data_IF_462677279147
#
_entry.id   IF_462677279147
#
_cell.length_a   1.000
_cell.length_b   1.000
_cell.length_c   1.000
_cell.angle_alpha   90.00
_cell.angle_beta   90.00
_cell.angle_gamma   90.00
#
_symmetry.space_group_name_H-M   'P 1'
#
loop_
_entity.id
_entity.type
_entity.pdbx_description
1 polymer ?
#
# COMPACT_ATOMS: atom_id res chain seq x y z
N UNK A 1 1.19 -2.32 3.58
CA UNK A 1 2.16 -1.86 3.59
C UNK A 1 3.23 -3.23 3.27
N UNK A 2 2.94 -4.34 2.96
CA UNK A 2 3.35 -6.01 2.61
C UNK A 2 3.71 -5.51 1.41
N UNK A 3 2.67 -5.45 0.34
CA UNK A 3 2.72 -5.46 -0.99
C UNK A 3 1.46 -7.08 -0.97
N UNK A 4 1.52 -7.41 -0.33
CA UNK A 4 0.27 -9.07 -0.40
C UNK A 4 -0.81 -8.36 -1.07
N UNK A 5 -1.62 -9.03 -1.98
CA UNK A 5 -3.04 -9.01 -1.70
C UNK A 5 -4.29 -9.95 -1.49
N UNK A 6 -4.95 -9.85 -0.83
CA UNK A 6 -6.05 -11.31 -0.37
C UNK A 6 -6.46 -11.95 -2.14
N UNK A 7 -6.68 -13.32 -1.80
CA UNK A 7 -7.21 -14.33 -2.86
C UNK A 7 -8.49 -13.68 -3.20
N UNK A 8 -9.15 -14.20 -4.17
CA UNK A 8 -10.90 -14.14 -4.23
C UNK A 8 -11.58 -15.35 -3.24
N UNK A 9 -10.56 -16.32 -3.12
CA UNK A 9 -10.91 -17.04 -1.51
C UNK A 9 -11.10 -16.85 -0.65
N UNK A 10 -10.36 -16.02 0.00
CA UNK A 10 -9.98 -15.65 1.17
C UNK A 10 -10.40 -14.32 1.54
N UNK A 11 -11.20 -13.31 0.43
CA UNK A 11 -12.12 -12.66 0.14
C UNK A 11 -13.09 -13.11 0.45
N UNK A 12 -13.55 -14.11 -0.35
CA UNK A 12 -14.94 -15.10 -0.19
C UNK A 12 -15.23 -15.23 1.48
N UNK A 13 -14.23 -16.14 1.93
CA UNK A 13 -14.06 -16.62 3.28
C UNK A 13 -15.01 -15.34 4.62
N UNK A 14 -13.63 -14.14 4.49
CA UNK A 14 -13.51 -13.24 5.65
C UNK A 14 -15.05 -12.67 5.03
N UNK A 15 -15.78 -12.67 3.58
CA UNK A 15 -16.76 -12.48 3.47
C UNK A 15 -17.93 -13.15 4.36
N UNK A 16 -18.39 -14.25 4.30
CA UNK A 16 -18.89 -15.52 4.57
C UNK A 16 -19.02 -15.13 6.15
N UNK A 17 -16.86 -14.85 7.16
CA UNK A 17 -17.29 -15.39 8.51
C UNK A 17 -18.25 -13.49 8.65
N UNK A 18 -18.13 -12.75 8.34
CA UNK A 18 -18.62 -11.42 8.87
C UNK A 18 -19.83 -11.58 8.84
N UNK A 19 -20.43 -12.17 7.61
CA UNK A 19 -22.06 -12.54 7.23
C UNK A 19 -22.72 -13.58 8.34
N UNK A 20 -21.93 -14.58 9.04
CA UNK A 20 -21.92 -15.57 9.77
C UNK A 20 -22.13 -14.63 11.08
N UNK A 21 -21.80 -13.36 11.26
CA UNK A 21 -21.37 -12.77 12.58
C UNK A 21 -22.17 -11.97 13.02
N UNK A 22 -22.87 -11.28 11.49
CA UNK A 22 -24.19 -10.02 11.76
C UNK A 22 -23.08 -8.89 11.57
N UNK A 23 -21.80 -8.83 10.99
CA UNK A 23 -20.83 -7.58 11.33
C UNK A 23 -20.77 -6.85 9.61
N UNK A 24 -20.89 -5.61 9.24
CA UNK A 24 -19.94 -5.44 8.02
C UNK A 24 -18.46 -5.54 7.81
N UNK A 25 -18.46 -5.96 6.59
CA UNK A 25 -17.00 -5.98 6.20
C UNK A 25 -16.37 -4.72 5.35
N UNK A 26 -15.52 -4.12 5.64
CA UNK A 26 -15.14 -3.03 5.12
C UNK A 26 -13.93 -3.47 4.14
N UNK A 27 -14.01 -3.13 3.09
CA UNK A 27 -12.74 -3.58 2.22
C UNK A 27 -12.06 -2.26 1.69
N UNK A 28 -10.85 -1.83 2.15
CA UNK A 28 -9.95 -0.98 1.53
C UNK A 28 -9.24 -1.37 0.62
N UNK A 29 -10.14 -0.66 -0.62
CA UNK A 29 -9.41 -1.14 -2.38
C UNK A 29 -8.96 -0.32 -2.73
N UNK A 30 -8.17 0.83 -1.85
CA UNK A 30 -7.79 1.95 -2.35
C UNK A 30 -6.22 2.32 -3.22
N UNK A 31 -6.26 0.46 -4.23
CA UNK A 31 -5.23 0.10 -4.81
C UNK A 31 -6.01 -0.79 -6.20
N UNK A 32 -7.00 -1.29 -5.59
CA UNK A 32 -7.37 -2.52 -6.21
C UNK A 32 -8.34 -2.10 -7.28
N UNK A 33 -8.63 -3.21 -8.30
CA UNK A 33 -9.95 -2.90 -9.30
C UNK A 33 -11.40 -2.50 -9.05
N UNK A 34 -12.33 -1.61 -9.51
CA UNK A 34 -11.31 -1.63 -10.94
C UNK A 34 -10.67 -0.68 -11.45
N UNK A 35 -10.23 0.55 -10.32
CA UNK A 35 -9.50 1.16 -10.43
C UNK A 35 -8.85 1.70 -8.77
N UNK A 36 -7.41 2.16 -8.78
CA UNK A 36 -6.33 2.44 -9.30
C UNK A 36 -5.93 1.38 -10.63
N UNK A 37 -6.48 0.03 -10.12
CA UNK A 37 -5.90 -1.32 -11.00
C UNK A 37 -4.04 -1.21 -10.46
N UNK A 38 -3.71 -0.71 -9.05
CA UNK A 38 -2.41 -1.23 -8.41
C UNK A 38 -2.40 -2.45 -8.06
N UNK A 39 -2.88 -3.56 -8.76
CA UNK A 39 -2.85 -4.72 -8.24
C UNK A 39 -2.13 -6.10 -9.50
N UNK A 40 -1.73 -6.61 -8.69
CA UNK A 40 -0.77 -7.49 -10.47
C UNK A 40 -1.37 -8.53 -10.03
N UNK A 41 -2.40 -9.09 -8.91
CA UNK A 41 -2.89 -10.65 -9.20
C UNK A 41 -4.48 -10.30 -9.88
N UNK A 42 -5.22 -11.41 -10.28
CA UNK A 42 -6.79 -11.51 -10.22
C UNK A 42 -7.58 -11.24 -9.51
N UNK A 43 -7.26 -10.30 -8.30
CA UNK A 43 -7.63 -10.13 -6.95
C UNK A 43 -9.37 -9.42 -7.51
N UNK A 44 -10.48 -9.84 -7.68
CA UNK A 44 -11.11 -8.84 -7.52
C UNK A 44 -12.24 -8.34 -6.57
N UNK A 45 -13.10 -6.92 -6.51
CA UNK A 45 -13.44 -6.76 -5.07
C UNK A 45 -14.49 -7.08 -5.03
N UNK A 46 -15.05 -7.63 -3.78
CA UNK A 46 -16.51 -7.89 -3.83
C UNK A 46 -17.63 -7.07 -3.15
N UNK A 47 -19.21 -7.54 -3.63
CA UNK A 47 -19.52 -6.68 -3.57
C UNK A 47 -21.06 -6.89 -2.38
N UNK A 48 -22.03 -6.61 -1.90
CA UNK A 48 -22.90 -7.11 -0.77
C UNK A 48 -23.37 -6.24 -0.17
N UNK A 49 -24.94 -6.58 0.46
CA UNK A 49 -25.14 -5.90 1.49
C UNK A 49 -24.78 -5.10 2.98
N UNK A 50 -23.43 -6.34 2.90
CA UNK A 50 -22.81 -6.54 4.05
C UNK A 50 -21.61 -5.77 4.16
N UNK A 51 -20.87 -5.53 2.95
CA UNK A 51 -19.93 -5.06 2.55
C UNK A 51 -20.13 -3.52 2.21
N UNK A 52 -19.05 -2.86 2.47
CA UNK A 52 -18.48 -1.24 2.48
C UNK A 52 -17.12 -1.59 1.57
N UNK A 53 -17.46 -0.87 0.71
CA UNK A 53 -16.02 -1.28 -0.19
C UNK A 53 -15.67 0.50 -0.56
N UNK A 54 -14.32 0.78 -0.08
CA UNK A 54 -13.66 2.23 -0.62
C UNK A 54 -13.15 1.92 -1.75
N UNK A 55 -13.05 3.14 -2.64
CA UNK A 55 -12.29 3.37 -3.75
C UNK A 55 -11.62 4.65 -3.58
N UNK A 56 -10.06 5.15 -4.21
CA UNK A 56 -9.64 6.02 -3.38
C UNK A 56 -9.20 6.53 -5.16
N UNK A 57 -9.31 8.06 -5.46
CA UNK A 57 -8.51 8.79 -6.66
C UNK A 57 -6.97 9.03 -6.75
N UNK A 58 -6.64 8.82 -4.90
CA UNK A 58 -5.27 9.49 -4.59
C UNK A 58 -4.29 8.25 -5.65
N UNK A 59 -4.30 7.51 -5.82
CA UNK A 59 -3.79 6.22 -6.76
C UNK A 59 -3.64 6.36 -8.27
N UNK A 60 -5.14 7.32 -8.24
CA UNK A 60 -5.00 7.38 -9.73
C UNK A 60 -4.18 8.34 -10.20
N UNK A 61 -3.98 8.80 -9.48
CA UNK A 61 -2.94 10.06 -10.06
C UNK A 61 -3.11 11.29 -9.57
N UNK A 62 -4.68 11.87 -8.52
CA UNK A 62 -5.07 12.55 -8.37
C UNK A 62 -4.77 12.55 -6.80
N UNK A 63 -3.65 12.32 -6.03
CA UNK A 63 -3.99 12.65 -4.49
C UNK A 63 -4.23 14.12 -3.93
N UNK A 64 -4.14 15.26 -4.92
CA UNK A 64 -4.30 16.33 -4.03
C UNK A 64 -5.77 16.90 -4.09
N UNK A 65 -6.47 16.15 -4.85
CA UNK A 65 -7.85 16.08 -4.97
C UNK A 65 -8.74 16.03 -3.75
N UNK A 66 -8.24 14.67 -2.81
CA UNK A 66 -8.52 14.40 -1.45
C UNK A 66 -10.00 13.41 -1.35
N UNK A 67 -10.22 12.92 -2.24
CA UNK A 67 -11.66 12.36 -3.12
C UNK A 67 -11.41 10.98 -2.76
N UNK A 68 -12.27 10.35 -2.27
CA UNK A 68 -12.66 8.66 -1.75
C UNK A 68 -14.24 8.59 -2.68
N UNK A 69 -14.56 7.29 -2.98
CA UNK A 69 -15.76 6.74 -3.05
C UNK A 69 -16.23 5.62 -2.15
N UNK A 70 -17.10 5.44 -1.72
CA UNK A 70 -17.61 4.66 -0.94
C UNK A 70 -19.17 3.83 -1.44
N UNK A 71 -19.11 2.85 -2.21
CA UNK A 71 -20.33 1.96 -2.28
C UNK A 71 -20.63 0.54 -1.10
N UNK A 72 -21.50 0.72 -0.87
CA UNK A 72 -22.34 0.49 0.17
C UNK A 72 -24.06 0.60 0.32
N UNK A 73 -24.50 -0.23 0.91
CA UNK A 73 -25.98 -0.10 0.51
C UNK A 73 -26.59 1.44 1.42
N UNK A 74 -27.81 1.90 0.93
CA UNK A 74 -28.07 3.13 0.70
C UNK A 74 -28.10 3.66 1.89
N UNK A 75 -28.80 2.92 3.43
CA UNK A 75 -28.68 3.33 4.82
C UNK A 75 -27.01 3.97 4.72
N UNK A 76 -26.09 2.93 4.94
CA UNK A 76 -24.95 3.20 5.08
C UNK A 76 -24.20 4.65 4.50
N UNK A 77 -24.43 4.41 3.29
CA UNK A 77 -24.11 5.46 2.31
C UNK A 77 -24.22 6.82 2.85
N UNK A 78 -25.85 7.26 3.19
CA UNK A 78 -26.53 8.20 3.80
C UNK A 78 -25.88 8.56 5.18
N UNK A 79 -25.49 7.27 5.71
CA UNK A 79 -25.27 7.67 7.06
C UNK A 79 -23.90 8.40 7.15
N UNK A 80 -22.78 7.95 6.02
CA UNK A 80 -21.61 8.27 5.82
C UNK A 80 -21.59 10.32 4.86
N UNK A 81 -22.53 10.29 4.05
CA UNK A 81 -22.98 11.51 3.70
C UNK A 81 -23.42 12.58 4.85
N UNK A 82 -24.07 12.28 5.73
CA UNK A 82 -24.58 12.80 6.96
C UNK A 82 -23.14 13.70 7.40
N UNK A 83 -22.52 12.09 8.65
CA UNK A 83 -21.26 12.33 9.00
C UNK A 83 -20.24 13.34 8.34
N UNK A 84 -20.00 13.09 6.47
CA UNK A 84 -19.70 14.68 6.12
C UNK A 84 -19.73 15.74 6.53
N UNK A 85 -20.81 15.95 6.24
CA UNK A 85 -21.64 17.74 6.13
C UNK A 85 -21.44 17.89 7.55
N UNK A 86 -21.29 16.95 8.44
CA UNK A 86 -21.10 17.88 10.05
C UNK A 86 -19.92 17.94 10.08
N UNK A 87 -18.75 16.65 9.69
CA UNK A 87 -17.11 16.85 10.28
C UNK A 87 -16.79 17.49 9.44
N UNK A 88 -17.11 18.11 8.14
CA UNK A 88 -16.35 18.77 7.03
C UNK A 88 -17.19 19.96 6.04
N UNK A 89 -18.34 20.17 6.70
CA UNK A 89 -19.62 20.71 5.71
C UNK A 89 -19.64 20.41 4.65
N UNK A 90 -18.39 20.66 3.43
CA UNK A 90 -18.64 20.27 2.07
C UNK A 90 -17.52 20.03 1.83
N UNK A 91 -17.32 18.18 0.84
CA UNK A 91 -16.20 17.92 0.46
C UNK A 91 -15.62 19.06 -0.69
N UNK A 92 -14.31 19.17 -1.34
CA UNK A 92 -14.44 19.63 -2.68
C UNK A 92 -15.12 18.71 -4.00
N UNK A 93 -15.54 19.47 -4.70
CA UNK A 93 -16.19 19.25 -5.87
C UNK A 93 -14.68 18.85 -6.81
N UNK A 94 -13.61 19.75 -6.78
CA UNK A 94 -12.75 19.46 -7.85
C UNK A 94 -12.23 18.05 -8.35
N UNK A 95 -11.57 17.28 -7.61
CA UNK A 95 -11.33 15.68 -7.53
C UNK A 95 -13.21 14.78 -8.06
N UNK A 96 -14.18 15.40 -7.88
CA UNK A 96 -15.10 14.82 -8.53
C UNK A 96 -15.24 15.05 -10.36
N UNK A 97 -15.32 16.62 -10.17
CA UNK A 97 -15.74 16.97 -11.58
C UNK A 97 -14.10 16.63 -12.57
N UNK A 98 -13.19 16.70 -12.15
CA UNK A 98 -11.94 15.86 -13.06
C UNK A 98 -12.17 14.58 -13.36
N UNK A 99 -12.91 13.78 -12.27
CA UNK A 99 -13.20 12.55 -12.69
C UNK A 99 -14.32 11.81 -13.52
N UNK A 100 -15.17 12.71 -12.92
CA UNK A 100 -16.24 11.75 -13.73
C UNK A 100 -16.89 12.27 -15.14
N UNK A 101 -16.01 12.93 -16.18
CA UNK A 101 -16.23 12.30 -17.44
C UNK A 101 -15.12 11.34 -17.89
N UNK A 102 -14.07 10.73 -16.90
CA UNK A 102 -13.68 9.62 -16.78
C UNK A 102 -14.47 8.15 -16.72
N UNK A 103 -15.48 8.30 -15.77
CA UNK A 103 -16.54 7.60 -15.69
C UNK A 103 -16.99 7.46 -16.06
N UNK A 104 -17.63 8.67 -16.63
CA UNK A 104 -18.74 8.45 -17.84
C UNK A 104 -18.64 7.77 -18.87
N UNK A 105 -17.17 8.06 -19.31
CA UNK A 105 -16.94 7.54 -20.81
C UNK A 105 -15.79 6.08 -20.74
N UNK A 106 -16.00 5.04 -19.27
CA UNK A 106 -15.12 4.39 -18.97
C UNK A 106 -14.01 4.53 -19.18
N UNK A 107 -13.12 5.15 -19.51
CA UNK A 107 -11.91 5.92 -19.89
C UNK A 107 -11.05 5.70 -18.37
N UNK A 108 -11.34 5.48 -17.22
CA UNK A 108 -11.07 5.24 -16.20
C UNK A 108 -10.41 4.11 -15.86
N UNK A 109 -11.25 3.01 -16.76
CA UNK A 109 -10.59 1.76 -16.45
C UNK A 109 -9.59 1.42 -17.32
N UNK A 110 -9.82 2.18 -18.68
CA UNK A 110 -8.82 1.99 -19.72
C UNK A 110 -7.10 2.65 -19.12
N UNK A 111 -7.53 3.63 -18.26
CA UNK A 111 -6.17 4.15 -17.61
C UNK A 111 -5.80 3.43 -16.68
N UNK A 112 -6.69 2.45 -15.72
CA UNK A 112 -6.50 1.38 -14.70
C UNK A 112 -5.60 0.26 -15.38
N UNK A 113 -6.07 0.01 -16.39
CA UNK A 113 -5.47 -1.59 -17.42
C UNK A 113 -4.19 -1.10 -18.24
N UNK A 114 -3.83 0.08 -18.90
CA UNK A 114 -3.18 -0.12 -19.68
C UNK A 114 -2.33 0.99 -19.20
N UNK A 115 -2.15 1.78 -18.18
CA UNK A 115 -1.25 2.71 -17.71
C UNK A 115 -0.89 2.80 -16.54
N UNK A 116 -1.94 2.31 -15.22
CA UNK A 116 -1.15 2.26 -14.40
C UNK A 116 -0.78 0.88 -13.60
N UNK A 117 -1.78 0.07 -13.92
CA UNK A 117 -0.78 -1.53 -14.05
C UNK A 117 0.34 -1.79 -14.37
N UNK A 118 0.80 -1.62 -15.55
CA UNK A 118 1.86 -1.91 -15.93
C UNK A 118 3.17 -1.44 -15.51
N UNK A 119 2.47 0.36 -15.20
CA UNK A 119 3.75 0.97 -15.04
C UNK A 119 4.30 0.67 -13.35
N UNK A 120 3.34 0.88 -12.75
CA UNK A 120 3.62 0.04 -10.51
C UNK A 120 4.28 -1.39 -11.31
N UNK A 121 3.49 -2.13 -11.75
CA UNK A 121 4.27 -3.43 -11.98
C UNK A 121 5.48 -3.93 -12.10
N UNK A 122 5.99 -2.82 -13.49
CA UNK A 122 7.15 -2.61 -13.74
C UNK A 122 8.20 -2.04 -12.62
N UNK A 123 7.44 -1.12 -12.25
CA UNK A 123 8.23 -0.23 -11.11
C UNK A 123 9.01 -1.08 -9.84
N UNK A 124 7.53 -1.85 -9.14
CA UNK A 124 7.80 -2.96 -8.54
C UNK A 124 8.71 -4.16 -8.31
N UNK A 125 9.06 -4.75 -9.89
CA UNK A 125 9.57 -5.73 -10.37
C UNK A 125 11.18 -4.98 -10.41
N UNK A 126 11.30 -3.84 -10.30
CA UNK A 126 12.36 -3.49 -10.33
C UNK A 126 13.22 -2.96 -9.39
N UNK A 127 12.34 -2.62 -8.26
CA UNK A 127 12.34 -2.29 -7.04
C UNK A 127 13.07 -3.79 -6.54
N UNK A 128 12.03 -4.84 -6.78
CA UNK A 128 12.56 -6.18 -6.21
C UNK A 128 14.21 -6.78 -6.78
N UNK A 129 14.02 -6.21 -8.19
CA UNK A 129 15.86 -6.80 -8.91
C UNK A 129 16.86 -5.96 -8.36
N UNK A 130 16.73 -4.44 -7.83
CA UNK A 130 17.75 -3.69 -7.29
C UNK A 130 17.84 -3.85 -5.83
N UNK A 131 17.42 -4.67 -5.09
CA UNK A 131 16.79 -4.99 -3.31
C UNK A 131 18.27 -6.13 -3.95
N UNK A 132 17.68 -6.97 -4.49
CA UNK A 132 18.59 -8.45 -5.00
C UNK A 132 20.14 -8.17 -5.06
N UNK A 133 20.29 -7.22 -6.13
CA UNK A 133 21.61 -6.60 -6.55
C UNK A 133 22.37 -5.77 -5.52
N UNK A 134 21.58 -5.25 -4.69
CA UNK A 134 22.43 -4.16 -3.18
C UNK A 134 22.30 -4.84 -2.56
N UNK A 135 21.87 -5.99 -2.30
CA UNK A 135 21.85 -6.97 -0.57
C UNK A 135 22.74 -7.91 -1.07
N UNK A 136 23.12 -8.82 -2.22
CA UNK A 136 23.63 -9.96 -2.73
C UNK A 136 23.14 -10.94 -2.06
N UNK A 137 24.26 -11.97 -2.11
CA UNK A 137 23.83 -12.71 -1.15
C UNK A 137 24.24 -12.69 0.39
N UNK A 138 24.43 -11.80 0.80
CA UNK A 138 24.12 -11.45 2.26
C UNK A 138 23.16 -12.22 2.93
N UNK A 139 23.14 -12.48 3.95
CA UNK A 139 22.49 -13.23 4.98
C UNK A 139 21.86 -12.46 5.98
N UNK A 140 20.40 -12.57 6.27
CA UNK A 140 19.55 -12.02 6.94
C UNK A 140 18.59 -11.04 6.40
N UNK A 141 18.39 -10.99 4.93
CA UNK A 141 17.73 -9.92 4.72
C UNK A 141 16.19 -10.84 3.68
N UNK A 142 15.02 -10.83 3.88
CA UNK A 142 14.49 -11.22 3.24
C UNK A 142 12.87 -10.13 2.59
N UNK A 143 12.63 -10.54 1.20
CA UNK A 143 11.85 -9.42 1.07
C UNK A 143 10.11 -10.06 0.11
N UNK A 144 9.21 -9.55 0.80
CA UNK A 144 7.71 -9.82 0.24
C UNK A 144 7.62 -9.92 -0.74
N UNK A 145 6.56 -10.68 -1.14
CA UNK A 145 6.12 -10.80 -2.62
C UNK A 145 5.87 -10.08 -3.09
N UNK A 146 5.48 -9.01 -4.02
CA UNK A 146 4.50 -7.97 -4.42
C UNK A 146 3.34 -8.37 -5.32
N UNK A 147 2.35 -8.36 -4.99
CA UNK A 147 1.00 -8.91 -5.48
C UNK A 147 0.59 -7.25 -6.00
N UNK A 148 0.71 -6.09 -5.33
CA UNK A 148 0.02 -4.89 -5.64
C UNK A 148 0.73 -3.43 -5.03
N UNK A 149 0.51 -2.49 -4.96
CA UNK A 149 1.06 -1.38 -4.56
C UNK A 149 2.13 -0.96 -5.06
N UNK A 150 2.79 -0.26 -4.53
CA UNK A 150 3.86 0.60 -5.04
C UNK A 150 5.11 0.63 -3.65
N UNK A 151 4.84 -0.53 -2.86
CA UNK A 151 5.54 -0.34 -1.35
C UNK A 151 6.53 -1.76 -2.07
N UNK A 152 7.68 -1.85 -1.06
CA UNK A 152 7.88 -3.33 -0.63
C UNK A 152 8.29 -3.73 0.94
N UNK A 153 8.14 -4.82 0.88
CA UNK A 153 8.42 -5.04 2.50
C UNK A 153 9.79 -5.86 2.59
N UNK A 154 10.75 -4.89 3.17
CA UNK A 154 12.05 -5.68 3.60
C UNK A 154 12.45 -5.89 5.05
N UNK A 155 12.75 -7.22 5.48
CA UNK A 155 13.21 -7.62 6.55
C UNK A 155 14.33 -7.73 6.53
N UNK A 156 14.82 -7.35 7.85
CA UNK A 156 16.57 -7.23 8.39
C UNK A 156 16.44 -8.60 9.15
N UNK A 157 16.61 -9.62 9.33
CA UNK A 157 16.83 -10.28 10.30
C UNK A 157 18.30 -10.25 11.17
N UNK A 158 17.92 -10.16 12.23
CA UNK A 158 18.99 -10.05 13.01
C UNK A 158 20.10 -8.67 13.17
N UNK A 159 19.23 -7.61 12.80
CA UNK A 159 20.14 -6.57 12.72
C UNK A 159 20.28 -5.80 14.55
N UNK A 160 21.73 -5.77 14.90
CA UNK A 160 21.98 -5.66 15.89
C UNK A 160 20.96 -3.90 16.53
N UNK A 161 20.71 -3.74 15.90
CA UNK A 161 19.66 -1.85 15.80
C UNK A 161 18.04 -2.54 15.49
N UNK A 162 16.70 -1.48 15.92
CA UNK A 162 16.04 -0.90 15.08
C UNK A 162 16.16 -0.64 13.90
N UNK A 163 14.58 -0.97 12.97
CA UNK A 163 14.32 -0.11 11.56
C UNK A 163 14.35 1.25 12.17
N UNK A 164 13.87 1.64 13.57
CA UNK A 164 13.48 3.09 13.87
C UNK A 164 14.86 3.51 14.07
N UNK A 165 15.78 3.08 14.50
CA UNK A 165 17.19 3.74 14.78
C UNK A 165 18.28 3.50 12.84
N UNK A 166 17.87 2.45 12.69
CA UNK A 166 18.15 2.76 11.23
C UNK A 166 18.29 3.50 10.33
N UNK A 167 16.62 4.13 10.34
CA UNK A 167 16.27 4.93 9.51
C UNK A 167 16.73 6.37 9.95
N UNK A 168 17.05 6.66 11.44
CA UNK A 168 17.47 7.91 11.97
C UNK A 168 18.95 8.16 10.98
N UNK A 169 19.67 7.38 10.93
CA UNK A 169 20.69 6.71 10.16
C UNK A 169 20.99 7.13 8.74
N UNK A 170 19.54 6.30 7.56
CA UNK A 170 19.43 6.75 6.41
C UNK A 170 19.05 7.93 6.65
N UNK A 171 17.99 8.55 7.58
CA UNK A 171 18.04 10.40 7.23
C UNK A 171 18.64 11.31 6.79
N UNK A 172 19.80 11.13 7.64
CA UNK A 172 21.31 11.85 7.44
C UNK A 172 22.02 11.37 6.18
N UNK A 173 21.62 10.55 5.21
CA UNK A 173 21.98 10.19 4.52
C UNK A 173 20.87 10.55 3.22
N UNK A 174 19.98 11.33 3.35
CA UNK A 174 18.75 11.04 2.97
C UNK A 174 18.26 10.45 2.09
N UNK A 175 17.80 9.28 2.94
CA UNK A 175 17.16 8.73 2.67
C UNK A 175 16.04 7.77 3.61
N UNK A 176 14.52 8.21 3.01
CA UNK A 176 13.21 7.98 3.94
C UNK A 176 12.21 7.08 3.47
N UNK A 177 12.40 5.92 4.51
CA UNK A 177 11.70 4.76 3.97
C UNK A 177 10.88 5.06 5.62
N UNK A 178 9.62 3.89 6.14
CA UNK A 178 8.67 3.88 6.82
C UNK A 178 9.18 2.57 8.05
N UNK A 179 9.96 2.76 9.34
CA UNK A 179 9.75 1.71 9.76
C UNK A 179 9.02 0.96 10.01
N UNK A 180 9.10 -0.53 10.45
CA UNK A 180 7.86 -1.34 10.65
C UNK A 180 7.32 -1.27 11.72
N UNK A 181 7.96 -0.81 12.66
CA UNK A 181 7.17 -0.71 14.21
C UNK A 181 6.06 0.40 13.76
N UNK A 182 5.91 0.99 13.26
CA UNK A 182 4.87 2.34 12.66
C UNK A 182 3.37 1.38 11.83
N UNK A 183 3.66 0.13 11.94
CA UNK A 183 2.25 -0.31 11.55
C UNK A 183 2.16 -1.80 12.62
N UNK A 184 2.50 -2.05 13.84
CA UNK A 184 2.19 -2.92 14.62
C UNK A 184 2.00 -2.28 15.76
N UNK A 185 0.38 -1.87 15.88
CA UNK A 185 -0.28 -0.51 17.16
C UNK A 185 -0.43 -1.72 18.26
N UNK A 186 -0.22 -2.11 19.47
CA UNK A 186 -0.86 -2.29 20.16
C UNK A 186 -0.56 -4.02 21.03
N UNK A 187 0.71 -4.38 20.42
CA UNK A 187 0.82 -5.29 20.69
C UNK A 187 1.67 -5.24 22.09
N UNK A 188 0.90 -6.27 22.65
CA UNK A 188 0.87 -6.77 23.98
C UNK A 188 2.32 -7.45 24.81
N UNK A 189 2.94 -7.96 23.84
CA UNK A 189 4.38 -9.15 23.58
C UNK A 189 4.83 -7.99 22.74
N UNK A 190 6.82 -8.27 23.60
CA UNK A 190 8.10 -8.00 22.08
C UNK A 190 7.36 -9.21 21.37
N UNK A 191 7.60 -8.14 19.86
CA UNK A 191 7.64 -9.46 18.85
C UNK A 191 8.83 -9.06 17.77
N UNK A 192 9.72 -9.69 17.74
CA UNK A 192 11.41 -8.61 16.81
C UNK A 192 11.16 -8.21 15.68
N UNK A 193 10.07 -9.44 15.09
CA UNK A 193 9.72 -8.81 13.75
C UNK A 193 9.55 -7.49 13.67
N UNK A 194 8.45 -6.70 14.15
CA UNK A 194 8.19 -5.19 14.41
C UNK A 194 9.49 -4.44 13.66
N UNK A 195 10.64 -4.82 14.54
CA UNK A 195 11.31 -3.58 14.42
C UNK A 195 12.63 -4.54 13.54
N UNK A 196 12.42 -5.39 13.04
CA UNK A 196 13.25 -5.38 11.79
C UNK A 196 12.66 -5.19 10.16
N UNK A 197 11.60 -4.68 10.15
CA UNK A 197 11.13 -4.27 8.86
C UNK A 197 11.15 -3.00 8.57
N UNK A 198 11.29 -2.92 7.00
CA UNK A 198 11.46 -1.42 6.49
C UNK A 198 10.01 -1.59 5.40
N UNK A 199 9.08 -0.61 4.93
CA UNK A 199 8.66 0.04 4.05
C UNK A 199 9.06 0.48 2.98
N UNK A 200 9.60 -0.13 1.87
CA UNK A 200 9.98 0.94 0.74
C UNK A 200 9.01 1.63 0.10
N UNK A 201 9.08 2.61 -0.88
CA UNK A 201 8.55 3.02 -1.86
C UNK A 201 9.16 2.75 -3.04
N UNK A 202 8.45 2.31 -4.13
CA UNK A 202 9.08 2.12 -5.93
C UNK A 202 8.41 3.26 -6.96
N UNK A 203 7.85 4.24 -6.11
CA UNK A 203 7.12 4.69 -7.78
C UNK A 203 8.10 5.78 -7.70
N UNK A 204 9.56 6.06 -6.95
CA UNK A 204 10.09 7.40 -7.78
C UNK A 204 10.62 7.28 -8.79
N UNK A 205 11.20 8.39 -8.84
CA UNK A 205 12.81 7.66 -10.22
C UNK A 205 13.76 6.71 -10.38
N UNK A 206 13.56 6.06 -11.16
CA UNK A 206 14.56 4.77 -10.95
C UNK A 206 16.13 4.99 -10.95
N UNK A 207 16.49 5.68 -10.59
CA UNK A 207 18.16 6.29 -10.33
C UNK A 207 17.54 6.41 -9.24
N UNK A 208 16.68 7.20 -8.36
CA UNK A 208 16.94 7.82 -6.88
C UNK A 208 16.73 6.28 -6.02
N UNK A 209 15.62 5.49 -6.83
CA UNK A 209 14.71 4.24 -6.05
C UNK A 209 16.56 3.27 -5.94
N UNK A 210 16.82 3.02 -7.27
CA UNK A 210 18.01 2.28 -7.22
C UNK A 210 19.24 2.73 -6.03
N UNK A 211 19.74 4.16 -6.09
CA UNK A 211 20.34 4.86 -5.34
C UNK A 211 20.67 4.42 -3.69
N UNK A 212 19.19 4.85 -3.65
CA UNK A 212 18.51 4.28 -2.19
C UNK A 212 18.59 3.52 -1.61
N UNK A 213 18.51 2.53 -2.39
CA UNK A 213 18.61 0.91 -2.22
C UNK A 213 19.88 0.48 -1.84
N UNK A 214 20.99 1.09 -2.41
CA UNK A 214 22.76 0.65 -2.31
C UNK A 214 23.08 1.28 -0.81
N UNK A 215 22.13 2.73 -1.04
CA UNK A 215 22.55 3.44 0.33
C UNK A 215 21.88 2.65 1.98
N UNK A 216 20.74 2.06 1.58
CA UNK A 216 20.13 1.10 2.29
C UNK A 216 20.98 0.28 3.33
N UNK A 217 21.74 -0.77 2.02
CA UNK A 217 22.43 -2.34 1.79
C UNK A 217 24.06 -1.78 2.50
N UNK A 218 24.17 -0.48 2.43
CA UNK A 218 25.38 0.18 2.58
C UNK A 218 25.08 0.00 4.26
N UNK A 219 24.59 0.65 4.51
CA UNK A 219 24.15 1.14 5.93
C UNK A 219 23.65 0.07 6.50
N UNK A 220 23.33 -1.35 6.68
CA UNK A 220 23.10 -2.56 7.34
C UNK A 220 24.34 -3.31 7.06
N UNK A 221 24.96 -3.33 6.40
CA UNK A 221 26.22 -3.85 6.53
C UNK A 221 26.91 -2.96 7.44
N UNK A 222 27.19 -1.63 7.20
CA UNK A 222 28.14 -0.78 8.25
C UNK A 222 27.99 -1.56 9.75
N UNK A 223 25.86 -1.36 10.06
CA UNK A 223 25.69 -1.74 11.48
C UNK A 223 25.77 -3.26 11.92
N UNK A 224 25.87 -4.11 10.79
CA UNK A 224 26.10 -5.59 10.93
C UNK A 224 27.91 -5.92 11.18
N UNK A 225 28.48 -5.11 10.81
CA UNK A 225 29.91 -4.74 11.16
C UNK A 225 30.43 -4.21 12.21
N UNK A 226 29.57 -3.59 13.23
CA UNK A 226 29.52 -2.68 14.07
C UNK A 226 30.13 -1.25 14.17
N UNK A 227 29.95 -0.91 13.43
CA UNK A 227 29.93 0.67 12.91
C UNK A 227 28.31 1.50 12.77
#
# INVERSE_FOLDING_TARGET
PTGNVLTNEEMKRLSGLALAAGIPLIIDNAYGLPFPGAVFTDAEPLFGEHIILTLSLSKLGLPGTRTGIVVARPEIASAIAAMCSVTGLANTNIGQQLVKPLLDSDEVLHLARQVIRPYYESRARDAGRWVREAFGADAGWSLHRCEGAFFRWLRLTGLPISTRELYQRLKKRQVLVVPGENFYFGLSEPWPHHAECLRLNCSGAPETVREALQIIADEVRKVRNGG
#
